data_IF_009571077556
#
_entry.id   IF_009571077556
#
_cell.length_a   1.000
_cell.length_b   1.000
_cell.length_c   1.000
_cell.angle_alpha   90.00
_cell.angle_beta   90.00
_cell.angle_gamma   90.00
#
_symmetry.space_group_name_H-M   'P 1'
#
loop_
_entity.id
_entity.type
_entity.pdbx_description
1 polymer ?
#
# COMPACT_ATOMS: atom_id res chain seq x y z
N UNK A 1 -5.04 -5.04 75.17
CA UNK A 1 -3.85 -5.48 75.36
C UNK A 1 -3.37 -6.10 74.16
N UNK A 2 -2.11 -5.96 74.01
CA UNK A 2 -1.06 -6.47 72.95
C UNK A 2 -1.24 -5.86 71.76
N UNK A 3 -0.78 -4.50 71.51
CA UNK A 3 0.13 -4.34 70.47
C UNK A 3 1.20 -5.25 70.26
N UNK A 4 1.35 -5.50 68.65
CA UNK A 4 2.40 -5.66 67.74
C UNK A 4 2.62 -4.42 66.26
N UNK A 5 3.71 -3.61 66.73
CA UNK A 5 4.38 -2.77 65.96
C UNK A 5 5.10 -3.53 64.79
N UNK A 6 4.84 -2.86 63.37
CA UNK A 6 5.50 -3.33 62.24
C UNK A 6 6.79 -2.10 62.05
N UNK A 7 8.14 -3.08 61.56
CA UNK A 7 8.95 -1.69 61.38
C UNK A 7 9.05 -1.19 59.83
N UNK A 8 8.75 0.29 59.59
CA UNK A 8 9.23 0.62 58.91
C UNK A 8 10.24 -0.29 57.89
N UNK A 9 9.53 -0.48 56.26
CA UNK A 9 11.21 -0.88 55.69
C UNK A 9 11.79 0.28 54.72
N UNK A 10 12.85 0.42 55.43
CA UNK A 10 13.59 1.72 54.06
C UNK A 10 13.54 1.17 52.72
N UNK A 11 13.65 2.05 51.90
CA UNK A 11 13.62 2.03 50.71
C UNK A 11 14.88 2.35 50.42
N UNK A 12 15.66 1.70 49.22
CA UNK A 12 17.15 1.39 48.86
C UNK A 12 17.16 2.79 48.14
N UNK A 13 17.87 3.06 48.41
CA UNK A 13 18.86 4.34 47.48
C UNK A 13 19.14 4.20 46.24
N UNK A 14 18.38 4.37 45.14
CA UNK A 14 18.86 4.25 43.84
C UNK A 14 20.33 4.62 43.51
N UNK A 15 21.37 4.05 42.85
CA UNK A 15 22.21 4.46 42.77
C UNK A 15 22.24 5.64 41.57
N UNK A 16 23.33 6.57 42.08
CA UNK A 16 23.29 7.37 40.03
C UNK A 16 23.86 7.07 39.29
N UNK A 17 24.41 5.64 39.17
CA UNK A 17 24.95 5.41 37.73
C UNK A 17 24.03 5.08 36.67
N UNK A 18 22.94 4.35 37.44
CA UNK A 18 21.85 3.92 36.09
C UNK A 18 21.05 4.88 36.12
N UNK A 19 21.17 6.30 36.68
CA UNK A 19 20.32 7.72 35.78
C UNK A 19 21.44 8.15 34.47
N UNK A 20 22.96 7.61 34.91
CA UNK A 20 23.73 8.68 34.15
C UNK A 20 23.90 7.59 32.82
N UNK A 21 23.66 6.34 32.85
CA UNK A 21 23.97 5.54 31.84
C UNK A 21 22.79 5.32 30.79
N UNK A 22 21.50 5.43 31.17
CA UNK A 22 20.08 5.81 30.57
C UNK A 22 20.36 7.71 29.85
N UNK A 23 20.61 8.31 30.32
CA UNK A 23 20.88 9.81 29.59
C UNK A 23 21.99 9.58 28.43
N UNK A 24 23.05 9.06 28.92
CA UNK A 24 24.22 8.69 27.99
C UNK A 24 23.60 7.20 26.90
N UNK A 25 22.64 6.89 26.72
CA UNK A 25 21.97 5.83 25.81
C UNK A 25 21.22 6.83 24.89
N UNK A 26 20.28 7.52 25.75
CA UNK A 26 19.42 8.38 25.09
C UNK A 26 20.49 9.87 24.22
N UNK A 27 21.09 10.07 24.83
CA UNK A 27 21.73 11.22 23.83
C UNK A 27 22.51 10.48 22.30
N UNK A 28 23.17 8.91 23.16
CA UNK A 28 23.90 8.43 21.64
C UNK A 28 22.75 7.81 20.91
N UNK A 29 21.29 7.34 21.54
CA UNK A 29 20.45 7.36 20.83
C UNK A 29 20.10 8.16 19.43
N UNK A 30 19.87 9.39 19.73
CA UNK A 30 19.58 10.51 19.23
C UNK A 30 20.90 11.13 18.39
N UNK A 31 22.07 11.16 18.83
CA UNK A 31 23.11 11.18 17.71
C UNK A 31 23.33 10.04 16.72
N UNK A 32 22.82 8.62 16.67
CA UNK A 32 22.94 7.85 15.78
C UNK A 32 21.45 8.06 14.78
N UNK A 33 20.62 8.42 15.26
CA UNK A 33 19.15 8.71 14.40
C UNK A 33 19.80 10.04 13.64
N UNK A 34 20.30 11.24 14.47
CA UNK A 34 20.77 12.31 13.36
C UNK A 34 21.78 11.69 12.11
N UNK A 35 22.57 11.16 12.73
CA UNK A 35 23.67 10.85 11.75
C UNK A 35 23.12 9.96 10.72
N UNK A 36 21.91 8.91 10.91
CA UNK A 36 21.40 8.02 9.96
C UNK A 36 20.33 8.86 8.84
N UNK A 37 20.32 10.34 8.78
CA UNK A 37 19.39 10.97 8.55
C UNK A 37 20.26 12.01 7.50
N UNK A 38 21.01 12.11 8.30
CA UNK A 38 22.41 12.81 6.92
C UNK A 38 23.29 12.24 6.04
N UNK A 39 22.80 10.48 5.88
CA UNK A 39 23.53 9.77 4.81
C UNK A 39 22.78 9.04 3.98
N UNK A 40 21.28 9.99 3.96
CA UNK A 40 20.25 9.01 2.95
C UNK A 40 20.05 10.30 2.07
N UNK A 41 20.63 11.19 2.19
CA UNK A 41 20.91 12.05 0.80
C UNK A 41 22.20 11.72 -0.14
N UNK A 42 21.40 11.39 -1.49
CA UNK A 42 22.55 10.75 -2.57
C UNK A 42 22.67 9.19 -2.70
N UNK A 43 21.73 8.48 -2.90
CA UNK A 43 21.51 6.97 -3.52
C UNK A 43 20.64 7.82 -4.84
N UNK A 44 20.92 8.74 -5.95
CA UNK A 44 20.06 8.64 -7.11
C UNK A 44 19.62 6.77 -7.37
N UNK A 45 18.33 6.35 -7.16
CA UNK A 45 17.29 5.53 -7.60
C UNK A 45 18.11 5.87 -9.04
N UNK A 46 18.73 5.29 -9.85
CA UNK A 46 18.74 5.13 -10.97
C UNK A 46 18.20 4.21 -11.94
N UNK A 47 16.97 4.59 -11.54
CA UNK A 47 15.74 4.08 -12.89
C UNK A 47 16.77 4.12 -14.02
N UNK A 48 17.46 2.87 -14.63
CA UNK A 48 18.00 3.63 -15.82
C UNK A 48 16.93 3.68 -16.85
N UNK A 49 16.44 5.38 -16.94
CA UNK A 49 15.62 5.92 -18.37
C UNK A 49 15.79 4.79 -19.33
N UNK A 50 15.26 3.98 -19.90
CA UNK A 50 15.33 3.56 -21.20
C UNK A 50 16.30 4.23 -22.20
N UNK A 51 17.81 4.40 -23.03
CA UNK A 51 17.79 5.13 -23.82
C UNK A 51 16.84 6.11 -24.69
N UNK A 52 16.31 7.31 -24.30
CA UNK A 52 15.23 7.48 -25.38
C UNK A 52 15.61 7.76 -26.39
N UNK A 53 15.67 6.18 -27.57
CA UNK A 53 15.73 6.51 -28.78
C UNK A 53 14.83 7.04 -29.45
N UNK A 54 15.55 8.17 -30.35
CA UNK A 54 14.33 9.01 -31.03
C UNK A 54 13.55 8.02 -31.95
N UNK A 55 12.85 6.88 -31.97
CA UNK A 55 12.12 6.26 -32.80
C UNK A 55 10.61 6.42 -31.98
N UNK A 56 9.93 6.75 -33.30
CA UNK A 56 8.38 6.51 -32.87
C UNK A 56 7.84 5.66 -31.79
N UNK A 57 7.23 6.06 -30.96
CA UNK A 57 6.80 5.42 -29.44
C UNK A 57 6.47 3.73 -30.39
N UNK A 58 7.29 2.72 -29.40
CA UNK A 58 6.59 1.30 -30.00
C UNK A 58 5.86 0.82 -29.31
N UNK A 59 4.54 0.68 -30.10
CA UNK A 59 3.05 -0.01 -29.39
C UNK A 59 2.94 -1.41 -29.71
N UNK A 60 2.62 -2.33 -29.13
CA UNK A 60 2.31 -3.53 -29.40
C UNK A 60 1.40 -3.81 -30.82
N UNK A 61 1.99 -4.85 -31.48
CA UNK A 61 0.92 -5.05 -32.73
C UNK A 61 -0.03 -6.11 -31.98
N UNK A 62 -0.83 -6.64 -33.02
CA UNK A 62 -2.34 -7.02 -32.85
C UNK A 62 -1.35 -9.13 -32.93
N UNK A 63 -0.87 -9.04 -33.21
CA UNK A 63 0.31 -10.69 -32.87
C UNK A 63 0.80 -10.61 -31.81
N UNK A 64 1.70 -9.60 -31.29
CA UNK A 64 2.33 -9.67 -29.83
C UNK A 64 1.41 -9.84 -28.74
N UNK A 65 0.15 -8.93 -28.96
CA UNK A 65 -1.17 -8.76 -27.66
C UNK A 65 -1.37 -10.38 -28.18
N UNK A 66 -1.68 -11.03 -29.21
CA UNK A 66 -2.37 -12.55 -29.29
C UNK A 66 -1.39 -13.14 -28.46
N UNK A 67 0.12 -13.56 -28.39
CA UNK A 67 0.62 -14.60 -28.00
C UNK A 67 0.90 -14.30 -26.43
N UNK A 68 0.67 -12.74 -25.66
CA UNK A 68 0.73 -12.58 -24.89
C UNK A 68 -0.89 -13.02 -23.97
N UNK A 69 -1.61 -13.40 -24.63
CA UNK A 69 -3.18 -13.55 -24.30
C UNK A 69 -3.29 -15.40 -24.45
N UNK A 70 -2.19 -15.79 -24.57
CA UNK A 70 -1.90 -17.13 -25.18
C UNK A 70 -1.04 -17.87 -23.86
N UNK A 71 0.25 -16.84 -23.28
CA UNK A 71 0.96 -17.02 -21.88
C UNK A 71 0.02 -16.78 -20.78
N UNK A 72 -0.74 -15.36 -21.07
CA UNK A 72 -1.99 -15.27 -19.98
C UNK A 72 -2.88 -16.47 -19.56
N UNK A 73 -3.40 -16.79 -20.41
CA UNK A 73 -4.60 -18.19 -20.50
C UNK A 73 -3.87 -19.22 -19.67
N UNK A 74 -2.62 -19.84 -20.41
CA UNK A 74 -1.59 -20.72 -19.74
C UNK A 74 -1.20 -20.51 -18.33
N UNK A 75 -0.70 -19.25 -18.20
CA UNK A 75 -1.03 -18.82 -16.77
C UNK A 75 -1.97 -18.82 -15.94
N UNK A 76 -2.98 -18.46 -15.94
CA UNK A 76 -4.25 -18.41 -14.85
C UNK A 76 -4.96 -19.91 -15.14
N UNK A 77 -4.83 -20.51 -16.37
CA UNK A 77 -5.10 -21.75 -16.10
C UNK A 77 -4.35 -22.88 -14.93
N UNK A 78 -3.19 -22.21 -14.91
CA UNK A 78 -2.59 -23.16 -13.70
C UNK A 78 -2.53 -22.33 -12.62
N UNK A 79 -2.39 -21.05 -11.92
CA UNK A 79 -3.20 -20.05 -10.86
C UNK A 79 -4.79 -20.44 -10.24
N UNK A 80 -5.41 -20.28 -11.02
CA UNK A 80 -6.50 -20.75 -10.45
C UNK A 80 -7.13 -22.39 -10.37
N UNK A 81 -6.23 -23.11 -11.03
CA UNK A 81 -6.79 -24.50 -10.54
C UNK A 81 -6.59 -24.44 -9.32
N UNK A 82 -7.46 -25.61 -8.68
CA UNK A 82 -7.61 -26.03 -7.43
C UNK A 82 -6.14 -26.56 -7.12
N UNK A 83 -5.28 -27.65 -7.60
CA UNK A 83 -4.50 -28.07 -7.05
C UNK A 83 -2.88 -26.99 -7.16
N UNK A 84 -3.14 -25.95 -7.82
CA UNK A 84 -2.21 -24.86 -7.65
C UNK A 84 -2.54 -24.42 -6.41
N UNK A 85 -3.70 -24.13 -5.65
CA UNK A 85 -4.32 -23.26 -4.87
C UNK A 85 -3.90 -24.41 -3.03
N UNK A 86 -3.84 -25.46 -3.63
CA UNK A 86 -3.84 -26.72 -2.92
C UNK A 86 -2.05 -26.83 -2.31
N UNK A 87 -1.20 -26.02 -3.28
CA UNK A 87 0.01 -26.37 -3.07
C UNK A 87 1.23 -25.42 -1.96
N UNK A 88 2.20 -25.82 -1.99
CA UNK A 88 3.22 -25.16 -1.20
C UNK A 88 3.67 -24.66 -1.88
N UNK A 89 4.44 -23.20 -1.38
CA UNK A 89 5.24 -22.41 -1.97
C UNK A 89 6.15 -22.89 -3.20
N UNK A 90 7.19 -23.97 -2.43
CA UNK A 90 7.83 -25.12 -3.45
C UNK A 90 7.61 -25.54 -4.71
N UNK A 91 6.36 -26.24 -4.16
CA UNK A 91 5.62 -26.82 -4.84
C UNK A 91 5.13 -25.65 -6.41
N UNK A 92 4.43 -24.42 -5.99
CA UNK A 92 4.24 -23.66 -7.00
C UNK A 92 5.14 -23.02 -7.60
N UNK A 93 5.85 -22.65 -7.04
CA UNK A 93 7.60 -22.48 -7.89
C UNK A 93 7.95 -23.75 -8.99
N UNK A 94 7.77 -24.81 -8.87
CA UNK A 94 8.20 -25.81 -9.44
C UNK A 94 7.23 -25.78 -10.52
N UNK A 95 5.83 -25.58 -10.16
CA UNK A 95 4.61 -25.69 -11.40
C UNK A 95 4.83 -24.81 -12.06
N UNK A 96 5.33 -23.27 -11.49
CA UNK A 96 5.36 -22.13 -12.25
C UNK A 96 6.42 -22.22 -13.41
N UNK A 97 7.75 -22.72 -12.77
CA UNK A 97 8.70 -22.80 -13.27
C UNK A 97 8.73 -23.76 -14.95
N UNK A 98 7.92 -24.90 -14.41
CA UNK A 98 7.50 -25.99 -15.83
C UNK A 98 6.14 -25.44 -17.15
N UNK A 99 5.69 -24.24 -16.20
CA UNK A 99 4.85 -23.77 -16.91
C UNK A 99 5.38 -22.82 -18.00
N UNK A 100 6.36 -22.07 -17.44
CA UNK A 100 7.69 -20.78 -18.18
C UNK A 100 8.45 -21.64 -18.92
N UNK A 101 9.14 -22.84 -18.65
CA UNK A 101 9.86 -23.20 -19.46
C UNK A 101 9.46 -23.96 -20.92
N UNK A 102 7.84 -24.47 -20.59
CA UNK A 102 7.14 -24.62 -21.82
C UNK A 102 6.48 -23.87 -22.75
N UNK A 103 6.40 -22.70 -22.23
CA UNK A 103 6.00 -21.14 -22.76
C UNK A 103 7.09 -20.84 -23.61
N UNK A 104 8.23 -20.76 -22.52
CA UNK A 104 9.68 -20.60 -23.52
C UNK A 104 9.93 -21.68 -24.47
N UNK A 105 9.77 -22.78 -24.50
CA UNK A 105 9.76 -23.72 -25.97
C UNK A 105 8.94 -23.23 -27.07
N UNK A 106 7.81 -22.51 -27.03
CA UNK A 106 6.83 -21.66 -27.79
C UNK A 106 7.22 -20.80 -28.72
N UNK A 107 8.38 -20.41 -27.87
CA UNK A 107 8.68 -18.76 -27.83
C UNK A 107 7.99 -17.23 -27.67
N UNK A 108 6.72 -17.86 -26.52
CA UNK A 108 6.03 -16.98 -26.03
C UNK A 108 7.19 -16.49 -24.83
N UNK A 109 7.65 -17.12 -24.18
CA UNK A 109 7.94 -16.00 -23.14
C UNK A 109 9.88 -16.28 -23.56
N UNK A 110 10.35 -14.77 -23.21
CA UNK A 110 11.92 -14.92 -23.30
C UNK A 110 12.29 -16.58 -22.32
N UNK A 111 12.82 -16.99 -22.47
CA UNK A 111 13.72 -18.18 -21.82
C UNK A 111 14.64 -17.55 -20.51
N UNK A 112 15.82 -16.95 -20.96
CA UNK A 112 16.77 -15.80 -20.10
C UNK A 112 16.04 -14.90 -18.99
N UNK A 113 14.99 -14.55 -19.24
CA UNK A 113 14.30 -13.44 -18.25
C UNK A 113 13.16 -13.97 -17.46
N UNK A 114 13.31 -15.61 -17.17
CA UNK A 114 12.99 -15.95 -15.99
C UNK A 114 13.82 -16.03 -15.11
N UNK A 115 13.47 -15.29 -14.08
CA UNK A 115 13.79 -15.02 -12.84
C UNK A 115 12.53 -15.44 -11.20
N UNK A 116 13.84 -16.32 -10.82
CA UNK A 116 12.85 -16.69 -9.53
C UNK A 116 13.26 -15.81 -8.19
N UNK A 117 12.53 -14.72 -7.61
CA UNK A 117 12.58 -14.34 -6.33
C UNK A 117 12.03 -15.01 -5.24
N UNK A 118 12.50 -15.81 -4.63
CA UNK A 118 11.99 -16.47 -3.30
C UNK A 118 11.66 -15.85 -2.35
N UNK A 119 12.26 -14.83 -1.88
CA UNK A 119 11.97 -13.94 -0.90
C UNK A 119 10.60 -13.03 -1.08
N UNK A 120 10.35 -12.54 -2.27
CA UNK A 120 9.17 -11.83 -2.79
C UNK A 120 8.20 -12.80 -3.07
N UNK A 121 8.34 -14.02 -3.17
CA UNK A 121 7.25 -15.16 -3.35
C UNK A 121 6.55 -14.81 -4.81
N UNK A 122 7.53 -14.42 -6.06
CA UNK A 122 7.10 -14.16 -7.38
C UNK A 122 8.06 -15.19 -8.47
N UNK A 123 7.88 -15.29 -9.20
CA UNK A 123 8.63 -15.84 -10.40
C UNK A 123 8.03 -14.71 -11.28
N UNK A 124 8.53 -13.73 -12.03
CA UNK A 124 9.18 -13.27 -13.30
C UNK A 124 9.64 -13.57 -14.42
N UNK A 125 9.03 -13.39 -15.39
CA UNK A 125 9.73 -13.34 -16.77
C UNK A 125 9.07 -12.43 -18.22
N UNK A 126 9.53 -12.27 -18.95
CA UNK A 126 9.32 -11.44 -19.99
C UNK A 126 8.59 -11.57 -21.00
N UNK A 127 8.04 -11.86 -21.69
CA UNK A 127 7.07 -12.00 -23.09
C UNK A 127 8.00 -11.65 -24.22
N UNK A 128 7.42 -12.74 -25.26
CA UNK A 128 8.51 -12.44 -26.28
C UNK A 128 8.35 -10.87 -27.51
N UNK A 129 7.56 -10.24 -26.62
CA UNK A 129 7.37 -8.93 -27.36
C UNK A 129 8.78 -7.76 -26.03
N UNK A 130 8.30 -8.66 -25.06
CA UNK A 130 9.11 -7.74 -23.91
C UNK A 130 8.24 -7.07 -22.74
N UNK A 131 7.50 -7.33 -22.75
CA UNK A 131 6.68 -6.82 -21.79
C UNK A 131 7.13 -7.95 -20.60
N UNK A 132 6.55 -7.18 -19.33
CA UNK A 132 6.97 -8.19 -18.00
C UNK A 132 6.08 -9.05 -17.83
N UNK A 133 6.18 -10.15 -17.41
CA UNK A 133 5.00 -10.74 -16.85
C UNK A 133 5.06 -11.34 -15.13
N UNK A 134 4.31 -11.58 -14.25
CA UNK A 134 5.13 -12.49 -13.07
C UNK A 134 3.16 -13.61 -12.60
N UNK A 135 4.33 -14.62 -12.02
CA UNK A 135 3.27 -15.64 -10.94
C UNK A 135 3.80 -15.24 -9.57
N UNK A 136 2.47 -15.36 -8.89
CA UNK A 136 2.63 -14.99 -7.27
C UNK A 136 2.84 -16.40 -7.03
N UNK A 137 3.46 -16.74 -6.09
CA UNK A 137 3.85 -18.16 -5.34
C UNK A 137 3.17 -18.16 -4.12
N UNK A 138 2.93 -16.99 -3.76
CA UNK A 138 2.28 -17.02 -2.01
C UNK A 138 0.65 -16.76 -2.21
N UNK A 139 0.17 -17.08 -1.32
CA UNK A 139 -1.45 -16.12 -1.08
C UNK A 139 -1.35 -14.98 -0.98
N UNK A 140 -2.26 -14.67 -1.80
CA UNK A 140 -2.20 -12.50 -1.48
C UNK A 140 -2.58 -12.29 0.00
N UNK A 141 -4.07 -12.64 0.50
CA UNK A 141 -4.70 -13.20 2.05
C UNK A 141 -4.31 -14.41 3.00
N UNK A 142 -3.72 -14.08 4.06
CA UNK A 142 -4.12 -15.21 4.66
C UNK A 142 -5.22 -15.32 5.19
N UNK A 143 -6.14 -16.21 5.39
CA UNK A 143 -7.29 -16.68 5.80
C UNK A 143 -7.35 -15.93 7.19
N UNK A 144 -6.37 -15.83 7.50
CA UNK A 144 -5.95 -14.97 9.33
C UNK A 144 -6.88 -13.85 9.07
N UNK A 145 -6.55 -13.17 8.03
CA UNK A 145 -7.30 -11.47 8.15
C UNK A 145 -8.47 -11.75 8.14
N UNK A 146 -8.74 -12.31 7.53
CA UNK A 146 -10.66 -12.73 7.29
C UNK A 146 -11.25 -12.81 8.14
N UNK A 147 -10.96 -13.23 8.93
CA UNK A 147 -11.50 -14.02 10.81
C UNK A 147 -11.38 -12.71 11.55
N UNK A 148 -10.51 -12.04 11.47
CA UNK A 148 -10.15 -10.87 12.39
C UNK A 148 -11.49 -9.99 12.50
N UNK A 149 -12.20 -9.36 13.43
CA UNK A 149 -13.06 -8.33 13.79
C UNK A 149 -12.64 -7.20 13.31
N UNK A 150 -13.63 -6.66 12.10
CA UNK A 150 -13.33 -6.05 11.57
C UNK A 150 -13.37 -4.40 12.56
N UNK A 151 -13.22 -2.75 12.03
CA UNK A 151 -12.91 -1.98 12.95
C UNK A 151 -14.46 -1.86 13.63
N UNK A 152 -14.22 -1.36 15.30
CA UNK A 152 -15.45 -1.15 15.78
C UNK A 152 -15.77 0.27 15.06
N UNK A 153 -16.59 -0.19 13.57
CA UNK A 153 -17.30 1.50 13.50
C UNK A 153 -18.50 2.14 14.28
N UNK A 154 -18.96 1.71 15.11
CA UNK A 154 -19.62 2.36 16.62
C UNK A 154 -18.69 3.25 17.37
N UNK A 155 -17.27 2.96 17.51
CA UNK A 155 -16.85 3.73 18.35
C UNK A 155 -16.24 5.08 17.56
N UNK A 156 -16.48 5.19 16.46
CA UNK A 156 -16.17 6.32 15.69
C UNK A 156 -16.35 7.92 16.43
N UNK A 157 -15.50 8.73 16.45
CA UNK A 157 -15.86 9.85 17.69
C UNK A 157 -16.93 10.02 16.72
N UNK A 158 -18.10 10.89 17.52
CA UNK A 158 -19.13 11.60 16.71
C UNK A 158 -18.67 12.91 15.93
N UNK A 159 -18.76 12.67 14.78
CA UNK A 159 -18.49 13.69 14.06
C UNK A 159 -18.83 15.19 13.77
N UNK A 160 -18.39 15.96 13.86
CA UNK A 160 -19.34 17.35 13.78
C UNK A 160 -19.55 17.74 13.00
N UNK A 161 -20.97 17.21 12.65
CA UNK A 161 -22.07 17.79 11.15
C UNK A 161 -21.07 18.68 10.83
N UNK A 162 -21.17 18.81 9.38
CA UNK A 162 -20.09 19.86 8.58
C UNK A 162 -21.82 20.82 8.55
N UNK A 163 -22.29 22.00 9.60
CA UNK A 163 -23.08 23.05 9.13
C UNK A 163 -22.59 23.85 7.33
N UNK A 164 -23.38 22.91 6.58
CA UNK A 164 -23.30 23.80 5.22
C UNK A 164 -22.40 23.71 4.35
N UNK A 165 -21.48 22.54 4.54
CA UNK A 165 -20.35 22.74 3.39
C UNK A 165 -19.57 21.17 3.18
N UNK A 166 -19.13 20.96 1.58
CA UNK A 166 -18.62 20.13 1.35
C UNK A 166 -17.09 20.14 1.90
N UNK A 167 -16.63 18.84 2.49
CA UNK A 167 -15.27 18.90 3.03
C UNK A 167 -14.43 18.51 1.43
N UNK A 168 -14.61 18.03 0.49
CA UNK A 168 -14.19 17.84 -0.15
C UNK A 168 -14.69 16.67 -1.41
N UNK A 169 -13.85 15.92 -2.31
CA UNK A 169 -14.49 14.75 -2.94
C UNK A 169 -13.10 13.30 -2.68
N UNK A 170 -13.87 12.17 -2.39
CA UNK A 170 -12.87 10.94 -2.12
C UNK A 170 -13.36 9.98 -3.30
N UNK A 171 -12.40 9.47 -3.45
CA UNK A 171 -12.19 7.80 -4.00
C UNK A 171 -11.96 6.51 -3.76
N UNK A 172 -12.11 5.90 -3.26
CA UNK A 172 -12.10 4.58 -2.84
C UNK A 172 -11.93 3.51 -4.08
N UNK A 173 -10.55 3.21 -4.49
CA UNK A 173 -10.40 2.40 -5.38
C UNK A 173 -9.93 0.55 -4.88
N UNK A 174 -10.95 0.20 -4.54
CA UNK A 174 -11.19 -1.18 -4.27
C UNK A 174 -10.83 -2.34 -5.07
N UNK A 175 -9.52 -3.02 -4.86
CA UNK A 175 -8.67 -3.96 -5.52
C UNK A 175 -7.99 -4.94 -4.57
N UNK A 176 -9.29 -5.87 -3.97
CA UNK A 176 -8.59 -6.64 -3.33
C UNK A 176 -8.93 -7.76 -3.25
N UNK A 177 -10.29 -8.03 -4.66
CA UNK A 177 -10.92 -9.32 -4.86
C UNK A 177 -12.37 -9.01 -5.43
N UNK A 178 -12.43 -9.99 -6.84
CA UNK A 178 -13.48 -9.55 -7.69
C UNK A 178 -14.51 -10.51 -7.12
N UNK A 179 -14.69 -11.38 -6.13
CA UNK A 179 -16.19 -11.73 -5.32
C UNK A 179 -16.52 -10.90 -3.94
N UNK A 180 -15.58 -9.76 -4.17
CA UNK A 180 -16.34 -8.79 -2.85
C UNK A 180 -17.94 -8.36 -3.20
N UNK A 181 -18.64 -9.06 -2.67
CA UNK A 181 -19.75 -8.68 -2.47
C UNK A 181 -19.58 -7.62 -1.13
N UNK A 182 -20.93 -6.86 -1.43
CA UNK A 182 -21.05 -5.92 0.01
C UNK A 182 -21.41 -6.75 1.04
N UNK A 183 -21.67 -8.42 1.03
CA UNK A 183 -21.67 -8.72 1.94
C UNK A 183 -20.37 -9.30 2.75
N UNK A 184 -19.68 -9.73 2.13
CA UNK A 184 -17.80 -10.01 2.81
C UNK A 184 -17.61 -8.92 3.37
N UNK A 185 -17.52 -7.84 2.58
CA UNK A 185 -16.69 -6.38 3.05
C UNK A 185 -17.87 -5.50 2.99
N UNK A 186 -18.65 -5.25 4.05
CA UNK A 186 -19.79 -3.97 4.05
C UNK A 186 -18.96 -2.85 4.55
N UNK A 187 -17.73 -2.94 5.26
CA UNK A 187 -16.81 -1.70 5.64
C UNK A 187 -16.30 -0.40 4.46
N UNK A 188 -16.28 -0.42 2.84
CA UNK A 188 -16.24 0.10 2.18
C UNK A 188 -17.23 1.37 1.89
N UNK A 189 -18.38 0.30 2.19
CA UNK A 189 -20.04 0.58 1.67
C UNK A 189 -20.14 1.82 3.08
N UNK A 190 -20.13 0.74 3.97
CA UNK A 190 -20.53 1.93 5.13
C UNK A 190 -19.50 3.01 5.30
N UNK A 191 -18.37 3.14 5.50
CA UNK A 191 -17.01 4.33 5.54
C UNK A 191 -18.02 5.40 4.16
N UNK A 192 -18.33 5.09 2.67
CA UNK A 192 -18.36 6.10 1.42
C UNK A 192 -19.79 6.48 2.44
N UNK A 193 -20.66 5.84 2.93
CA UNK A 193 -21.97 6.21 3.01
C UNK A 193 -21.94 7.46 4.48
N UNK A 194 -21.07 6.78 5.56
CA UNK A 194 -20.81 7.30 6.70
C UNK A 194 -20.01 8.81 6.16
N UNK A 195 -18.63 8.60 5.32
CA UNK A 195 -17.94 9.74 4.96
C UNK A 195 -19.08 10.83 4.08
N UNK A 196 -19.83 10.21 3.50
CA UNK A 196 -20.83 11.28 2.23
C UNK A 196 -22.04 11.81 3.89
N UNK A 197 -22.38 11.65 4.39
CA UNK A 197 -22.96 12.09 5.55
C UNK A 197 -22.66 13.27 6.67
N UNK A 198 -21.43 12.99 6.40
CA UNK A 198 -20.58 14.46 7.42
C UNK A 198 -19.66 15.28 5.80
N UNK A 199 -19.72 14.97 4.71
CA UNK A 199 -19.48 16.57 3.63
C UNK A 199 -18.73 15.69 2.81
N UNK A 200 -17.63 14.63 2.72
CA UNK A 200 -16.78 14.34 2.05
C UNK A 200 -17.50 13.34 0.42
N UNK A 201 -17.61 13.69 0.14
CA UNK A 201 -18.21 13.32 -1.14
C UNK A 201 -17.47 12.12 -2.08
N UNK A 202 -18.13 10.93 -1.43
CA UNK A 202 -17.06 9.76 -1.68
C UNK A 202 -17.80 8.74 -2.66
N UNK A 203 -16.55 8.67 -3.76
CA UNK A 203 -17.10 7.39 -4.62
C UNK A 203 -16.15 6.02 -3.98
N UNK A 204 -17.25 4.77 -4.15
CA UNK A 204 -16.35 3.94 -4.29
C UNK A 204 -16.56 2.99 -5.60
N UNK A 205 -15.07 2.63 -6.10
CA UNK A 205 -14.64 2.14 -7.29
C UNK A 205 -14.12 0.79 -7.09
N UNK A 206 -14.93 -0.13 -7.48
CA UNK A 206 -15.23 -2.23 -7.55
C UNK A 206 -15.03 -2.38 -8.18
N UNK A 207 -14.56 -1.74 -9.78
CA UNK A 207 -13.89 -2.30 -10.83
C UNK A 207 -12.32 -1.90 -11.08
N UNK A 208 -11.68 -1.11 -10.35
CA UNK A 208 -10.62 -0.73 -10.67
C UNK A 208 -9.58 -1.15 -11.84
N UNK A 209 -9.56 -0.16 -12.82
CA UNK A 209 -8.54 -0.57 -14.25
C UNK A 209 -7.56 0.43 -13.76
N UNK A 210 -6.34 0.22 -15.23
CA UNK A 210 -5.61 1.35 -14.79
C UNK A 210 -5.84 2.44 -15.70
N UNK A 211 -7.02 2.47 -16.12
CA UNK A 211 -7.73 3.92 -16.48
C UNK A 211 -8.16 4.54 -15.59
N UNK A 212 -9.22 3.80 -14.79
CA UNK A 212 -8.80 4.63 -13.27
C UNK A 212 -8.20 5.12 -12.33
N UNK A 213 -7.33 4.75 -12.66
CA UNK A 213 -6.37 5.29 -12.06
C UNK A 213 -5.12 6.06 -12.53
N UNK A 214 -5.66 6.93 -13.76
CA UNK A 214 -5.37 7.94 -14.37
C UNK A 214 -6.32 9.14 -13.91
N UNK A 215 -7.48 8.96 -13.14
CA UNK A 215 -8.27 9.96 -13.01
C UNK A 215 -8.04 10.60 -11.16
N UNK A 216 -7.59 10.00 -10.38
CA UNK A 216 -7.23 10.41 -8.85
C UNK A 216 -6.86 11.95 -9.19
N UNK A 217 -6.72 12.49 -10.06
CA UNK A 217 -6.76 14.13 -10.17
C UNK A 217 -8.08 14.54 -9.97
N UNK A 218 -9.00 13.68 -10.29
CA UNK A 218 -10.45 14.46 -10.51
C UNK A 218 -10.85 14.13 -8.57
N UNK A 219 -10.43 14.10 -7.34
CA UNK A 219 -10.12 13.78 -5.93
C UNK A 219 -9.02 14.95 -5.41
N UNK A 220 -9.82 15.01 -4.15
CA UNK A 220 -8.94 15.54 -3.13
C UNK A 220 -7.97 14.16 -2.53
N UNK A 221 -9.01 13.58 -2.14
CA UNK A 221 -8.31 12.66 -1.34
C UNK A 221 -8.35 10.77 -2.15
N UNK A 222 -7.39 10.15 -2.57
CA UNK A 222 -7.44 9.02 -3.52
C UNK A 222 -7.03 8.03 -2.07
N UNK A 223 -7.53 6.68 -2.00
CA UNK A 223 -7.83 5.53 -1.16
C UNK A 223 -7.71 4.50 -2.04
N UNK A 224 -5.90 3.83 -2.29
CA UNK A 224 -5.67 2.84 -2.83
C UNK A 224 -5.75 1.36 -1.94
N UNK A 225 -7.13 0.75 -1.93
CA UNK A 225 -7.21 -0.72 -1.34
C UNK A 225 -7.39 -1.63 -1.88
N UNK A 226 -6.08 -2.40 -2.45
CA UNK A 226 -5.53 -3.00 -3.05
C UNK A 226 -4.36 -3.83 -2.50
N UNK A 227 -3.66 -5.02 -3.32
CA UNK A 227 -2.79 -5.89 -2.60
C UNK A 227 -1.34 -5.31 -3.40
N UNK A 228 -0.44 -5.48 -2.81
CA UNK A 228 0.78 -5.05 -3.01
C UNK A 228 2.02 -6.08 -2.76
N UNK A 229 2.38 -6.22 -3.68
CA UNK A 229 4.23 -7.17 -3.64
C UNK A 229 5.22 -6.37 -4.27
N UNK A 230 6.16 -6.75 -4.01
CA UNK A 230 7.49 -7.10 -4.54
C UNK A 230 7.80 -7.19 -6.14
N UNK A 231 7.93 -6.51 -6.87
CA UNK A 231 8.46 -7.04 -8.47
C UNK A 231 9.54 -6.96 -8.68
N UNK A 232 10.84 -8.19 -9.10
CA UNK A 232 12.08 -8.32 -9.37
C UNK A 232 12.39 -9.05 -10.62
N UNK A 233 12.65 -8.04 -11.48
CA UNK A 233 13.03 -8.80 -13.07
C UNK A 233 14.55 -8.26 -13.56
N UNK A 234 14.82 -9.21 -14.29
CA UNK A 234 16.57 -9.69 -14.69
C UNK A 234 16.20 -8.73 -16.17
N UNK A 235 17.18 -7.49 -15.99
CA UNK A 235 17.96 -7.13 -17.58
C UNK A 235 19.11 -7.00 -17.79
N UNK A 236 19.22 -6.55 -19.29
CA UNK A 236 20.10 -6.65 -19.76
C UNK A 236 21.08 -7.93 -20.36
N UNK A 237 22.19 -7.55 -21.85
CA UNK A 237 22.10 -8.62 -22.21
C UNK A 237 23.82 -9.20 -21.91
N UNK A 238 24.82 -8.34 -21.55
CA UNK A 238 25.93 -9.11 -21.69
C UNK A 238 25.93 -9.29 -19.81
N UNK A 239 25.83 -8.05 -19.02
CA UNK A 239 25.54 -7.94 -17.73
C UNK A 239 24.07 -7.95 -17.46
N UNK A 240 23.88 -9.07 -16.69
CA UNK A 240 22.46 -9.16 -16.27
C UNK A 240 22.51 -8.22 -14.98
N UNK A 241 21.45 -7.10 -15.02
CA UNK A 241 20.88 -6.31 -13.61
C UNK A 241 19.87 -6.87 -13.26
N UNK A 242 19.39 -6.53 -11.89
CA UNK A 242 18.28 -6.80 -11.60
C UNK A 242 17.33 -5.52 -11.33
N UNK A 243 16.17 -5.10 -11.38
CA UNK A 243 15.20 -3.96 -10.42
C UNK A 243 14.07 -4.93 -9.95
N UNK A 244 14.08 -4.04 -8.84
CA UNK A 244 12.84 -4.61 -8.03
C UNK A 244 12.23 -3.38 -7.84
N UNK A 245 11.08 -3.79 -7.71
CA UNK A 245 9.84 -2.18 -7.40
C UNK A 245 8.89 -2.50 -6.44
N UNK A 246 8.34 -2.14 -5.38
CA UNK A 246 6.73 -2.62 -5.52
C UNK A 246 5.75 -2.11 -6.16
N UNK A 247 4.59 -3.20 -6.64
CA UNK A 247 3.65 -3.20 -7.58
C UNK A 247 2.54 -2.90 -6.46
N UNK A 248 1.63 -2.37 -7.47
CA UNK A 248 0.56 -2.39 -6.94
C UNK A 248 -0.86 -3.39 -7.81
N UNK A 249 -1.48 -4.29 -7.23
CA UNK A 249 -2.02 -5.20 -8.37
C UNK A 249 -3.49 -4.80 -8.45
N UNK A 250 -3.99 -4.82 -9.69
CA UNK A 250 -5.45 -4.83 -9.89
C UNK A 250 -6.07 -5.74 -10.08
N UNK A 251 -7.47 -5.89 -9.51
CA UNK A 251 -8.14 -6.91 -10.10
C UNK A 251 -8.25 -7.19 -11.76
N UNK A 252 -8.38 -5.97 -12.65
CA UNK A 252 -8.26 -5.73 -14.21
C UNK A 252 -7.78 -6.90 -14.98
N UNK A 253 -8.50 -7.75 -15.18
CA UNK A 253 -8.12 -8.77 -15.81
C UNK A 253 -7.23 -8.42 -17.52
N UNK A 254 -6.33 -9.23 -17.68
CA UNK A 254 -6.20 -8.62 -19.16
C UNK A 254 -6.48 -9.10 -20.59
N UNK A 255 -7.07 -8.85 -21.15
CA UNK A 255 -7.79 -9.36 -22.40
C UNK A 255 -7.09 -8.61 -23.71
N UNK A 256 -7.04 -8.21 -25.08
CA UNK A 256 -6.76 -7.97 -26.02
C UNK A 256 -6.85 -6.60 -26.39
N UNK A 257 -7.98 -6.49 -26.03
CA UNK A 257 -8.14 -4.76 -26.04
C UNK A 257 -7.51 -3.81 -25.46
N UNK A 258 -7.78 -4.33 -23.69
CA UNK A 258 -6.67 -3.74 -22.87
C UNK A 258 -5.00 -3.83 -23.39
N UNK A 259 -5.07 -4.91 -23.02
CA UNK A 259 -3.16 -5.10 -23.73
C UNK A 259 -3.08 -4.02 -24.99
N UNK A 260 -3.82 -3.69 -25.88
CA UNK A 260 -3.90 -2.81 -27.29
C UNK A 260 -3.59 -1.10 -26.40
N UNK A 261 -4.19 -1.25 -25.62
CA UNK A 261 -4.84 0.29 -24.91
C UNK A 261 -3.40 0.56 -24.29
N UNK A 262 -3.18 -0.39 -23.51
CA UNK A 262 -2.19 -0.30 -22.80
C UNK A 262 -0.24 -0.51 -22.86
N UNK A 263 -0.39 -0.77 -24.50
CA UNK A 263 0.58 -1.45 -24.71
C UNK A 263 1.97 -0.28 -24.82
N UNK A 264 1.91 1.03 -24.89
CA UNK A 264 3.30 1.64 -24.19
C UNK A 264 3.26 1.64 -22.70
N UNK A 265 2.27 1.48 -21.78
CA UNK A 265 2.70 1.37 -20.29
C UNK A 265 3.34 0.01 -20.27
N UNK A 266 2.60 -1.16 -20.92
CA UNK A 266 3.26 -2.79 -21.02
C UNK A 266 4.69 -2.71 -20.89
N UNK A 267 4.90 -2.48 -22.47
CA UNK A 267 6.38 -2.14 -23.28
C UNK A 267 7.18 -1.21 -22.25
N UNK A 268 6.95 -0.19 -21.73
CA UNK A 268 7.60 0.45 -20.90
C UNK A 268 7.83 0.08 -19.38
N UNK A 269 7.15 -1.27 -19.18
CA UNK A 269 7.36 -1.59 -17.65
C UNK A 269 6.56 -0.77 -16.38
N UNK A 270 5.86 0.19 -16.92
CA UNK A 270 4.79 0.97 -16.13
C UNK A 270 3.77 0.03 -15.41
N UNK A 271 3.40 -0.93 -16.41
CA UNK A 271 2.08 -1.47 -16.44
C UNK A 271 3.17 -3.23 -16.30
N UNK A 272 2.62 -4.45 -15.68
CA UNK A 272 3.01 -5.40 -15.61
C UNK A 272 1.80 -6.29 -15.68
N UNK A 273 1.84 -7.38 -15.90
CA UNK A 273 0.89 -8.29 -15.35
C UNK A 273 1.70 -9.66 -14.12
N UNK A 274 0.60 -10.09 -13.62
CA UNK A 274 0.94 -10.88 -12.05
C UNK A 274 -0.59 -11.55 -12.37
N UNK A 275 -0.43 -12.87 -12.51
CA UNK A 275 -1.62 -14.37 -12.65
C UNK A 275 -2.77 -13.61 -13.88
N UNK A 276 -2.45 -12.86 -14.30
CA UNK A 276 -2.94 -12.37 -15.82
C UNK A 276 -3.78 -11.61 -15.57
N UNK A 277 -3.46 -10.42 -14.52
CA UNK A 277 -4.02 -9.13 -14.02
C UNK A 277 -3.16 -8.16 -14.22
N UNK A 278 -3.71 -7.00 -14.41
CA UNK A 278 -2.41 -5.82 -14.39
C UNK A 278 -2.06 -5.76 -12.92
N UNK A 279 -0.75 -4.79 -12.83
CA UNK A 279 -0.19 -4.23 -12.35
C UNK A 279 0.62 -3.05 -12.23
N UNK A 280 0.30 -1.73 -11.60
CA UNK A 280 1.24 -0.99 -11.50
C UNK A 280 2.34 -0.36 -10.71
N UNK A 281 3.22 0.56 -11.17
CA UNK A 281 4.32 0.71 -10.46
C UNK A 281 4.66 2.02 -10.71
N UNK A 282 5.50 2.84 -9.59
CA UNK A 282 5.81 3.91 -9.54
C UNK A 282 6.09 5.04 -10.56
N UNK A 283 6.77 4.55 -11.65
CA UNK A 283 6.27 5.01 -12.90
C UNK A 283 5.62 5.46 -13.89
N UNK A 284 4.24 4.48 -13.59
CA UNK A 284 2.71 4.25 -14.03
C UNK A 284 2.32 6.14 -13.61
N UNK A 285 2.35 6.02 -12.13
CA UNK A 285 1.71 7.86 -11.57
C UNK A 285 2.97 8.56 -12.52
N UNK A 286 4.14 8.63 -12.28
CA UNK A 286 4.95 9.73 -12.55
C UNK A 286 4.37 10.04 -14.23
N UNK A 287 4.45 9.17 -14.87
CA UNK A 287 4.22 9.46 -16.51
C UNK A 287 2.96 9.85 -16.56
N UNK A 288 1.83 9.05 -15.84
CA UNK A 288 0.07 9.16 -15.90
C UNK A 288 -0.25 10.72 -15.46
N UNK A 289 1.02 11.69 -14.83
CA UNK A 289 0.57 12.60 -14.10
C UNK A 289 1.47 13.21 -14.29
N UNK A 290 2.54 13.23 -15.51
CA UNK A 290 3.57 14.16 -15.93
C UNK A 290 3.36 15.89 -15.58
N UNK A 291 3.99 16.82 -15.43
CA UNK A 291 4.00 18.04 -15.49
C UNK A 291 3.20 18.32 -13.69
N UNK A 292 2.73 17.89 -12.91
CA UNK A 292 2.34 17.90 -11.72
C UNK A 292 0.61 17.61 -11.67
N UNK A 293 -0.07 16.71 -12.38
CA UNK A 293 -1.66 16.95 -13.17
C UNK A 293 -2.10 16.15 -11.88
N UNK A 294 -1.76 15.48 -10.87
CA UNK A 294 -2.66 15.29 -9.71
C UNK A 294 -2.96 16.43 -8.40
N UNK A 295 -2.50 17.52 -9.25
CA UNK A 295 -2.58 18.90 -8.43
C UNK A 295 -3.36 19.03 -6.64
N UNK A 296 -2.47 18.10 -6.30
CA UNK A 296 -2.62 18.32 -5.10
C UNK A 296 -3.27 17.31 -4.13
N UNK A 297 -3.53 16.38 -4.90
CA UNK A 297 -4.51 14.98 -4.47
C UNK A 297 -3.64 14.41 -3.26
N UNK A 298 -4.47 13.87 -1.82
CA UNK A 298 -3.90 13.30 -0.89
C UNK A 298 -3.97 11.96 -1.25
N UNK A 299 -2.83 10.95 -1.02
CA UNK A 299 -3.09 9.65 -1.61
C UNK A 299 -2.71 8.82 -0.10
N UNK A 300 -3.97 7.68 -0.03
CA UNK A 300 -3.65 7.18 0.93
C UNK A 300 -4.00 5.65 0.50
N UNK A 301 -2.59 4.45 1.06
CA UNK A 301 -2.63 3.47 0.70
C UNK A 301 -2.88 2.29 1.76
N UNK A 302 -3.99 1.31 1.69
CA UNK A 302 -3.76 -0.13 2.77
C UNK A 302 -3.07 -1.10 1.99
N UNK A 303 -1.68 -0.53 0.29
CA UNK A 303 -1.69 -2.11 -0.24
C UNK A 303 0.16 -2.14 1.21
N UNK A 304 0.13 -3.72 0.90
CA UNK A 304 1.02 -4.08 1.53
C UNK A 304 2.16 -3.44 1.05
N UNK A 305 3.45 -3.63 1.92
CA UNK A 305 4.62 -3.26 0.68
C UNK A 305 4.57 -2.28 0.33
N UNK A 306 3.92 -0.78 0.12
CA UNK A 306 3.60 -0.07 -0.45
C UNK A 306 5.23 1.11 -0.09
N UNK A 307 5.30 1.00 1.15
CA UNK A 307 6.85 1.29 1.67
C UNK A 307 7.97 0.52 1.39
N UNK A 308 7.88 -0.80 0.51
CA UNK A 308 8.64 -1.30 0.62
C UNK A 308 9.00 -2.39 2.34
N UNK A 309 9.92 -3.25 2.60
CA UNK A 309 10.19 -3.39 3.86
C UNK A 309 10.86 -3.57 4.57
N UNK A 310 10.81 -3.62 5.97
CA UNK A 310 11.56 -3.36 7.15
C UNK A 310 13.60 -3.32 7.03
N UNK A 311 14.25 -2.50 7.15
CA UNK A 311 15.18 -2.59 6.74
C UNK A 311 15.64 -2.42 5.09
N UNK A 312 14.89 -2.11 4.48
CA UNK A 312 14.74 -1.51 3.25
C UNK A 312 13.30 -0.68 2.83
N UNK A 313 13.47 0.39 3.34
CA UNK A 313 12.15 1.33 2.84
C UNK A 313 12.33 1.72 1.36
N UNK A 314 11.28 1.52 0.35
CA UNK A 314 11.71 1.62 -1.13
C UNK A 314 10.40 2.99 -1.30
N UNK A 315 10.46 3.91 -1.29
CA UNK A 315 9.82 5.35 -2.00
C UNK A 315 9.23 4.87 -3.60
N UNK A 316 9.52 4.53 -4.28
CA UNK A 316 9.22 4.23 -5.39
C UNK A 316 7.79 4.90 -6.01
N UNK A 317 6.76 3.97 -5.24
CA UNK A 317 5.26 4.47 -5.62
C UNK A 317 4.82 5.29 -4.95
N UNK A 318 5.49 6.11 -4.15
CA UNK A 318 5.36 7.24 -3.56
C UNK A 318 6.24 7.95 -4.17
N UNK A 319 7.33 8.43 -4.62
CA UNK A 319 8.26 9.24 -5.01
C UNK A 319 7.18 9.29 -6.61
N UNK A 320 6.70 8.26 -7.62
CA UNK A 320 5.81 8.43 -8.48
C UNK A 320 4.68 9.36 -8.06
N UNK A 321 4.10 9.16 -7.42
CA UNK A 321 2.68 9.79 -7.08
C UNK A 321 3.00 11.50 -7.03
N UNK A 322 3.90 11.52 -6.06
CA UNK A 322 4.82 13.05 -5.65
C UNK A 322 5.18 13.70 -7.12
N UNK A 323 6.08 12.88 -7.57
CA UNK A 323 6.52 13.79 -8.70
C UNK A 323 5.19 13.87 -9.97
N UNK A 324 4.13 13.31 -9.65
CA UNK A 324 2.79 13.75 -10.31
C UNK A 324 1.95 14.72 -9.73
N UNK A 325 2.43 15.26 -8.60
CA UNK A 325 1.75 16.47 -8.00
C UNK A 325 1.07 15.71 -7.10
N UNK A 326 1.08 15.17 -6.37
CA UNK A 326 0.43 14.61 -5.36
C UNK A 326 1.03 15.78 -3.37
N UNK A 327 0.03 15.94 -3.00
CA UNK A 327 0.12 16.97 -1.99
C UNK A 327 1.02 15.92 -1.32
N UNK A 328 0.33 14.66 -0.58
CA UNK A 328 1.11 13.94 0.40
C UNK A 328 0.25 12.61 -0.03
N UNK A 329 1.86 11.46 0.46
CA UNK A 329 1.04 10.30 0.11
C UNK A 329 1.26 9.43 1.58
N UNK A 330 0.36 8.74 2.08
CA UNK A 330 0.85 7.82 3.02
C UNK A 330 0.09 6.00 2.90
N UNK A 331 1.11 5.48 3.56
CA UNK A 331 0.58 4.00 3.21
C UNK A 331 1.63 2.96 4.25
N UNK A 332 1.70 1.99 3.96
CA UNK A 332 2.53 0.61 4.85
C UNK A 332 3.59 0.17 4.51
N UNK A 333 4.54 -0.33 5.45
CA UNK A 333 5.84 -0.68 5.01
C UNK A 333 5.43 -2.21 5.73
N UNK A 334 5.84 -3.32 5.12
CA UNK A 334 5.92 -5.04 5.09
C UNK A 334 4.06 -4.96 4.87
N UNK A 335 4.25 -6.83 4.96
CA UNK A 335 2.84 -6.96 4.93
C UNK A 335 2.04 -6.32 6.06
N UNK A 336 0.64 -5.80 5.75
CA UNK A 336 -0.21 -5.36 6.77
C UNK A 336 -1.25 -5.77 6.78
N UNK A 337 -2.09 -6.09 8.12
CA UNK A 337 -3.22 -6.81 8.05
C UNK A 337 -4.18 -5.59 7.54
N UNK A 338 -5.24 -6.87 7.18
CA UNK A 338 -6.10 -5.49 5.97
C UNK A 338 -7.25 -5.03 7.34
N UNK A 339 -7.61 -5.95 8.43
CA UNK A 339 -8.40 -5.23 9.33
C UNK A 339 -7.36 -3.87 10.22
N UNK A 340 -6.32 -4.17 10.67
CA UNK A 340 -5.74 -2.92 10.80
C UNK A 340 -5.57 -1.35 9.95
N UNK A 341 -4.69 -1.90 8.70
CA UNK A 341 -4.92 -0.99 7.63
C UNK A 341 -6.07 0.09 7.61
N UNK A 342 -7.64 -1.12 7.45
CA UNK A 342 -9.04 -0.44 7.49
C UNK A 342 -9.16 0.44 8.60
N UNK A 343 -8.72 0.15 9.81
CA UNK A 343 -8.87 0.78 11.01
C UNK A 343 -8.15 2.14 10.77
N UNK A 344 -6.81 2.00 10.65
CA UNK A 344 -5.89 3.03 9.98
C UNK A 344 -6.58 4.52 9.10
N UNK A 345 -7.23 3.69 8.29
CA UNK A 345 -8.03 4.51 7.45
C UNK A 345 -9.47 5.07 7.75
N UNK A 346 -9.45 4.29 8.27
CA UNK A 346 -11.12 5.12 9.24
C UNK A 346 -10.67 6.32 10.06
N UNK A 347 -9.86 5.96 10.93
CA UNK A 347 -9.62 6.76 11.87
C UNK A 347 -8.73 7.99 11.57
N UNK A 348 -7.96 7.84 10.06
CA UNK A 348 -7.27 9.36 9.49
C UNK A 348 -8.30 9.52 8.82
N UNK A 349 -9.25 9.24 7.86
CA UNK A 349 -10.30 9.93 6.93
C UNK A 349 -11.19 10.90 7.80
N UNK A 350 -11.47 9.95 9.14
CA UNK A 350 -12.97 10.76 9.87
C UNK A 350 -12.00 11.96 10.65
N UNK A 351 -10.36 11.99 11.08
CA UNK A 351 -9.75 13.22 11.82
C UNK A 351 -9.57 13.79 10.57
N UNK A 352 -9.31 13.97 9.50
CA UNK A 352 -9.14 14.70 8.52
C UNK A 352 -10.26 15.58 8.05
N UNK A 353 -11.82 14.96 8.12
CA UNK A 353 -12.92 15.36 8.21
C UNK A 353 -13.21 16.33 9.05
N UNK A 354 -12.90 16.09 10.61
CA UNK A 354 -13.02 17.40 11.51
C UNK A 354 -11.91 18.32 11.37
N UNK A 355 -10.99 18.55 10.00
CA UNK A 355 -10.08 19.23 9.92
C UNK A 355 -8.43 19.20 10.46
N UNK A 356 -8.20 18.18 10.91
CA UNK A 356 -7.03 17.60 11.66
C UNK A 356 -6.21 17.52 10.26
N UNK A 357 -4.73 18.08 10.27
CA UNK A 357 -3.50 17.17 9.32
C UNK A 357 -3.51 15.81 9.07
N UNK A 358 -2.88 15.63 8.32
CA UNK A 358 -2.60 14.17 7.92
C UNK A 358 -1.74 13.22 8.95
N UNK A 359 -0.67 14.28 9.13
CA UNK A 359 -0.17 13.60 10.63
C UNK A 359 -0.81 13.66 11.74
N UNK A 360 -1.76 14.44 12.01
CA UNK A 360 -2.15 14.61 13.62
C UNK A 360 -3.19 13.14 13.17
N UNK A 361 -3.86 13.15 12.20
CA UNK A 361 -4.92 11.98 12.22
C UNK A 361 -4.05 10.56 11.97
N UNK A 362 -3.32 10.46 11.36
CA UNK A 362 -2.45 9.46 11.43
C UNK A 362 -2.01 8.96 13.00
N UNK A 363 -1.57 9.96 13.63
CA UNK A 363 -1.12 9.67 15.27
C UNK A 363 -2.18 9.32 16.03
N UNK A 364 -3.34 10.05 15.90
CA UNK A 364 -4.39 9.64 16.89
C UNK A 364 -5.01 8.33 16.26
N UNK A 365 -4.87 7.36 15.30
CA UNK A 365 -5.30 5.93 14.20
C UNK A 365 -4.31 5.25 15.62
N UNK A 366 -2.81 5.77 15.28
CA UNK A 366 -1.72 5.13 16.27
C UNK A 366 -1.70 4.74 17.76
N UNK A 367 -2.59 5.75 18.48
CA UNK A 367 -2.89 6.32 19.65
C UNK A 367 -3.99 4.71 20.00
N UNK A 368 -4.74 5.09 18.93
CA UNK A 368 -6.04 4.20 18.81
C UNK A 368 -5.85 2.73 19.04
N UNK A 369 -5.19 2.10 17.57
CA UNK A 369 -4.65 0.70 17.12
C UNK A 369 -3.79 0.14 17.55
N UNK A 370 -2.89 1.08 18.18
CA UNK A 370 -1.40 1.06 18.24
C UNK A 370 -0.58 1.03 17.04
N UNK A 371 0.76 0.98 17.40
CA UNK A 371 2.08 2.18 16.78
C UNK A 371 2.39 0.88 15.92
N UNK A 372 2.21 -0.16 15.51
CA UNK A 372 1.87 -1.30 14.39
C UNK A 372 1.03 -2.21 14.39
N UNK A 373 1.11 -3.13 12.96
CA UNK A 373 -0.40 -3.76 13.11
C UNK A 373 0.05 -5.31 14.09
N UNK A 374 1.37 -5.50 14.26
CA UNK A 374 1.29 -6.39 15.39
C UNK A 374 1.16 -6.23 16.93
N UNK A 375 0.95 -5.07 17.29
CA UNK A 375 0.83 -4.64 18.56
C UNK A 375 -0.91 -4.87 18.46
N UNK A 376 -1.48 -4.24 17.40
CA UNK A 376 -3.03 -4.46 17.21
C UNK A 376 -3.15 -5.96 17.16
N UNK A 377 -2.43 -6.49 16.14
CA UNK A 377 -3.17 -7.97 16.71
C UNK A 377 -3.23 -8.97 17.97
N UNK A 378 -1.78 -8.36 18.91
CA UNK A 378 -1.42 -9.27 20.31
C UNK A 378 -2.94 -8.61 21.09
N UNK A 379 -3.46 -7.56 20.84
CA UNK A 379 -4.27 -6.87 21.69
C UNK A 379 -5.95 -7.39 21.33
N UNK A 380 -5.74 -8.03 20.31
CA UNK A 380 -7.26 -8.68 19.69
C UNK A 380 -7.20 -9.95 20.55
N UNK A 381 -6.26 -10.58 21.21
CA UNK A 381 -6.44 -12.05 21.92
C UNK A 381 -6.84 -12.81 21.56
N UNK A 382 -6.46 -13.16 20.10
CA UNK A 382 -7.07 -14.16 18.42
C UNK A 382 -6.33 -15.38 19.17
N UNK A 383 -5.36 -15.58 19.63
CA UNK A 383 -4.45 -16.69 20.07
C UNK A 383 -3.70 -17.58 18.65
N UNK A 384 -3.52 -16.55 17.33
CA UNK A 384 -2.83 -16.91 16.63
C UNK A 384 -1.39 -16.32 16.65
N UNK A 385 -0.44 -16.20 15.92
CA UNK A 385 0.80 -15.45 15.63
C UNK A 385 0.66 -14.66 14.85
N UNK A 386 1.44 -13.53 14.86
CA UNK A 386 1.83 -12.42 14.35
C UNK A 386 2.58 -12.85 13.15
N UNK A 387 2.38 -11.95 11.92
CA UNK A 387 3.41 -12.45 11.13
C UNK A 387 5.05 -11.22 11.38
N UNK A 388 5.89 -12.02 10.90
CA UNK A 388 7.05 -11.65 11.54
C UNK A 388 7.82 -10.44 11.35
N UNK A 389 7.17 -9.56 11.11
CA UNK A 389 7.59 -8.14 10.45
C UNK A 389 6.35 -7.18 10.78
N UNK A 390 6.67 -6.28 11.79
CA UNK A 390 5.26 -4.82 11.77
C UNK A 390 5.51 -3.83 11.06
N UNK A 391 4.54 -3.94 10.71
CA UNK A 391 3.90 -2.78 9.70
C UNK A 391 3.09 -1.73 10.67
N UNK A 392 3.60 -0.42 10.16
CA UNK A 392 3.01 0.94 10.04
C UNK A 392 3.11 1.82 9.12
N UNK A 393 2.79 3.03 9.26
CA UNK A 393 2.14 3.90 8.41
C UNK A 393 3.47 4.89 7.97
N UNK A 394 3.91 5.12 6.97
CA UNK A 394 4.97 5.92 6.37
C UNK A 394 4.30 7.22 5.71
N UNK A 395 4.22 8.35 5.88
CA UNK A 395 3.84 10.13 5.76
C UNK A 395 5.47 10.15 4.26
N UNK A 396 5.24 10.89 3.38
CA UNK A 396 5.58 11.36 2.50
C UNK A 396 5.12 12.56 1.80
N UNK A 397 5.87 13.63 1.58
CA UNK A 397 5.42 14.60 0.97
C UNK A 397 4.73 15.84 2.30
N UNK A 398 3.88 16.78 2.07
CA UNK A 398 3.03 17.44 2.90
C UNK A 398 2.49 16.55 4.18
N UNK A 399 3.05 16.60 5.04
CA UNK A 399 2.10 15.98 6.96
C UNK A 399 1.12 17.03 7.25
N UNK A 400 1.41 18.12 6.77
CA UNK A 400 0.36 19.27 7.67
C UNK A 400 -0.94 19.05 6.25
N UNK A 401 -0.83 18.32 5.48
CA UNK A 401 -1.97 18.40 4.02
C UNK A 401 -3.20 18.40 4.86
N UNK A 402 -4.16 18.42 4.65
CA UNK A 402 -5.86 18.64 4.74
C UNK A 402 -6.85 18.61 3.98
N UNK A 403 -7.98 18.03 4.11
CA UNK A 403 -8.65 18.35 3.10
C UNK A 403 -9.53 19.47 3.05
N UNK A 404 -9.75 20.10 4.57
CA UNK A 404 -10.52 21.78 4.47
C UNK A 404 -9.39 22.53 5.02
N UNK A 405 -9.79 24.00 4.81
CA UNK A 405 -8.93 25.21 5.32
C UNK A 405 -9.19 25.06 6.59
N UNK A 406 -8.27 25.40 7.30
CA UNK A 406 -8.21 25.86 8.70
C UNK A 406 -9.47 26.79 8.82
N UNK A 407 -10.25 26.68 9.53
CA UNK A 407 -10.95 27.85 9.74
C UNK A 407 -12.57 27.29 9.31
N UNK A 408 -12.85 26.68 8.21
CA UNK A 408 -14.29 26.31 8.21
C UNK A 408 -15.00 25.13 8.64
N UNK A 409 -14.40 24.64 9.80
CA UNK A 409 -15.16 23.73 10.43
C UNK A 409 -14.74 24.54 12.29
N UNK A 410 -14.84 25.25 12.25
CA UNK A 410 -14.53 26.40 13.97
C UNK A 410 -15.68 26.88 14.41
N UNK A 411 -16.89 27.40 13.63
CA UNK A 411 -18.24 27.77 14.24
C UNK A 411 -19.06 27.18 14.76
N UNK A 412 -18.66 25.99 14.59
CA UNK A 412 -19.83 24.96 15.50
C UNK A 412 -19.53 24.39 16.73
N UNK A 413 -18.47 24.19 17.32
CA UNK A 413 -17.20 24.02 18.31
C UNK A 413 -17.50 24.54 19.48
N UNK A 414 -17.53 26.03 19.45
CA UNK A 414 -17.55 26.85 19.95
C UNK A 414 -18.60 27.48 20.99
N UNK A 415 -19.90 26.64 20.48
CA UNK A 415 -20.99 26.91 21.02
C UNK A 415 -21.39 26.41 21.77
N UNK A 416 -21.36 25.14 22.64
CA UNK A 416 -21.73 23.90 23.34
C UNK A 416 -20.85 23.80 24.29
N UNK A 417 -19.60 24.42 25.00
CA UNK A 417 -19.39 24.46 26.10
C UNK A 417 -19.70 25.74 26.74
N UNK A 418 -21.01 26.14 27.26
CA UNK A 418 -21.20 26.59 28.83
C UNK A 418 -21.95 25.50 29.61
N UNK A 419 -21.52 25.73 30.71
CA UNK A 419 -21.12 24.85 32.32
C UNK A 419 -23.12 25.40 32.54
N UNK A 420 -23.86 24.29 32.69
CA UNK A 420 -24.97 25.18 33.80
C UNK A 420 -24.47 25.41 35.05
N UNK A 421 -24.46 26.62 35.55
CA UNK A 421 -24.04 27.11 37.10
C UNK A 421 -25.12 26.83 37.54
N UNK A 422 -25.29 25.99 38.67
CA UNK A 422 -25.95 26.14 40.05
C UNK A 422 -26.90 24.48 39.96
#
# INVERSE_FOLDING_TARGET
MNLWAQPCAQQPRRNGKEEMEHTFYRRLFSAVCAIALAFTAVCPAMAAAPEETTGTPQTLTASEVKEMQQTDAAVTALTDSAAYAGMSEEERQVAALAQLDELAAQGLVKKDSIYVDVKNGMVSFAYSCGALGGILLTDTESEADAALPGPEMEDAPALLAAENGTVGNAVIYYAFDNGVNSNRYPYYSYMKDYWNGYGLDTHLDMMVTVSDLKRMADYDLAILSAHGAYYTYEYGWLWKKQATAPIILLLEKSDFWNDLRYGLELLSHRVIKVNGCYAVTGDFFSNAYRGGKLNGTIVLSETCEFYGRSGHVDTALSDGLLSGGAKAVAGFVNNVYSVYSRSMLWATVNRMIEGETLQQAIDYGLEVYGENDIVWYLNQNTGRRPHSAASYPIIQGDAAARLTAPGTLTNGAAAQQTPAAA
#
